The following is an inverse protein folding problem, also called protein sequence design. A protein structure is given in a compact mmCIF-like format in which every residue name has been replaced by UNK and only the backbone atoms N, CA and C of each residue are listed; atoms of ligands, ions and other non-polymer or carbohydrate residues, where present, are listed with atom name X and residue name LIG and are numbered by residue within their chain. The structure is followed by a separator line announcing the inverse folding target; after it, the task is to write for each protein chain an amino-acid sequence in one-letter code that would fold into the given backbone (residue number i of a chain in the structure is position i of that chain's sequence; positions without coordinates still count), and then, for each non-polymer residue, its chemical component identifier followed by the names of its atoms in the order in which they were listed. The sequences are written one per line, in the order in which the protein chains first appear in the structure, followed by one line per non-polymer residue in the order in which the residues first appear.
data_IF_457572816820
#
_entry.id   IF_457572816820
#
_cell.length_a   1.000
_cell.length_b   1.000
_cell.length_c   1.000
_cell.angle_alpha   90.00
_cell.angle_beta   90.00
_cell.angle_gamma   90.00
#
_symmetry.space_group_name_H-M   'P 1'
#
loop_
_entity.id
_entity.type
_entity.pdbx_description
1 polymer ?
#
# COMPACT_ATOMS: atom_id res chain seq x y z
N UNK A 1 24.09 -60.36 -18.68
CA UNK A 1 24.72 -59.82 -18.09
C UNK A 1 24.86 -57.85 -18.44
N UNK A 2 24.01 -57.10 -18.15
CA UNK A 2 23.61 -55.57 -18.45
C UNK A 2 24.20 -54.90 -17.42
N UNK A 3 25.34 -53.96 -17.77
CA UNK A 3 25.94 -53.47 -17.28
C UNK A 3 25.45 -51.83 -17.11
N UNK A 4 25.74 -51.62 -15.96
CA UNK A 4 23.97 -50.18 -15.68
C UNK A 4 25.38 -49.04 -15.93
N UNK A 5 25.63 -48.03 -16.41
CA UNK A 5 26.28 -46.73 -16.73
C UNK A 5 25.46 -45.85 -15.26
N UNK A 6 26.55 -45.34 -14.49
CA UNK A 6 25.68 -44.67 -13.76
C UNK A 6 26.09 -43.06 -14.43
N UNK A 7 24.76 -42.56 -14.14
CA UNK A 7 25.43 -40.60 -14.90
C UNK A 7 25.26 -39.83 -13.36
N UNK A 8 26.84 -39.63 -13.80
CA UNK A 8 27.15 -38.29 -12.41
C UNK A 8 26.77 -37.57 -12.48
N UNK A 9 25.38 -37.00 -11.99
CA UNK A 9 25.49 -35.65 -11.90
C UNK A 9 26.13 -34.77 -10.41
N UNK A 10 27.02 -34.12 -10.90
CA UNK A 10 28.20 -33.13 -10.62
C UNK A 10 27.13 -32.16 -10.07
N UNK A 11 26.78 -31.91 -8.74
CA UNK A 11 26.41 -31.24 -7.81
C UNK A 11 27.15 -30.19 -7.68
N UNK A 12 26.77 -28.77 -8.56
CA UNK A 12 27.49 -27.69 -8.39
C UNK A 12 26.98 -26.88 -7.09
N UNK A 13 27.77 -27.30 -6.01
CA UNK A 13 27.48 -26.52 -4.81
C UNK A 13 27.76 -24.88 -5.01
N UNK A 14 26.87 -24.14 -5.63
CA UNK A 14 26.58 -23.33 -4.98
C UNK A 14 26.78 -22.50 -4.24
N UNK A 15 28.34 -21.85 -3.33
CA UNK A 15 28.56 -21.10 -2.48
C UNK A 15 27.92 -19.64 -2.28
N UNK A 16 26.99 -20.03 -2.00
CA UNK A 16 26.47 -18.34 -1.85
C UNK A 16 27.22 -17.17 -0.75
N UNK A 17 28.36 -16.71 -1.49
CA UNK A 17 28.83 -15.45 -0.94
C UNK A 17 28.08 -14.87 -0.19
N UNK A 18 27.89 -14.85 1.34
CA UNK A 18 27.19 -13.56 1.57
C UNK A 18 27.81 -12.08 1.17
N UNK A 19 27.22 -11.59 0.06
CA UNK A 19 27.88 -9.95 -0.19
C UNK A 19 27.30 -9.26 1.48
N UNK A 20 27.88 -8.43 1.78
CA UNK A 20 27.77 -7.77 3.00
C UNK A 20 26.54 -6.72 2.59
N UNK A 21 25.55 -6.77 2.77
CA UNK A 21 24.11 -6.18 2.68
C UNK A 21 24.17 -5.23 2.93
N UNK A 22 23.68 -4.00 2.22
CA UNK A 22 23.38 -2.75 3.72
C UNK A 22 21.52 -3.65 3.49
N UNK A 23 21.37 -3.30 5.20
CA UNK A 23 20.08 -3.64 6.16
C UNK A 23 18.95 -2.59 4.67
N UNK A 24 18.22 -3.54 4.61
CA UNK A 24 16.96 -2.87 3.85
C UNK A 24 16.32 -1.86 4.87
N UNK A 25 16.22 -0.36 4.15
CA UNK A 25 15.68 0.22 4.60
C UNK A 25 13.73 0.22 4.93
N UNK A 26 13.34 -0.50 5.71
CA UNK A 26 11.66 -0.84 5.81
C UNK A 26 11.42 0.14 6.52
N UNK A 27 9.83 0.08 7.02
CA UNK A 27 9.13 1.29 6.87
C UNK A 27 7.93 1.52 6.77
N UNK A 28 6.90 2.30 7.22
CA UNK A 28 6.00 2.74 7.01
C UNK A 28 5.89 4.28 6.26
N UNK A 29 5.19 4.50 5.25
CA UNK A 29 4.87 5.55 4.16
C UNK A 29 4.09 6.31 4.77
N UNK A 30 3.78 7.33 5.78
CA UNK A 30 2.80 8.01 6.20
C UNK A 30 2.78 9.98 5.23
N UNK A 31 1.77 9.66 4.53
CA UNK A 31 1.64 11.16 4.07
C UNK A 31 1.23 12.29 5.57
N UNK A 32 1.83 13.55 5.47
CA UNK A 32 1.44 14.57 6.26
C UNK A 32 1.21 15.76 5.79
N UNK A 33 -0.44 15.90 5.45
CA UNK A 33 -0.81 16.91 4.88
C UNK A 33 -0.54 18.16 5.31
N UNK A 34 -0.12 18.40 7.21
CA UNK A 34 -0.01 19.83 7.35
C UNK A 34 1.38 20.02 7.10
N UNK A 35 2.47 19.38 7.00
CA UNK A 35 3.50 19.66 6.57
C UNK A 35 4.21 19.62 5.19
N UNK A 36 2.85 19.12 4.35
CA UNK A 36 2.97 19.04 2.82
C UNK A 36 3.82 17.59 2.13
N UNK A 37 4.25 16.65 2.84
CA UNK A 37 5.51 16.07 2.59
C UNK A 37 4.65 14.50 2.93
N UNK A 38 6.34 13.36 3.19
CA UNK A 38 5.80 12.02 3.30
C UNK A 38 6.84 11.96 4.32
N UNK A 39 6.27 11.32 5.17
CA UNK A 39 7.29 10.87 6.35
C UNK A 39 7.72 9.11 6.26
N UNK A 40 8.47 8.90 6.60
CA UNK A 40 9.20 7.11 6.75
C UNK A 40 9.17 6.99 8.07
N UNK A 41 8.11 6.80 8.66
CA UNK A 41 8.35 5.90 10.73
C UNK A 41 8.65 4.25 10.37
N UNK A 42 9.34 4.05 11.28
CA UNK A 42 9.32 2.57 11.70
C UNK A 42 8.47 1.49 11.76
N UNK A 43 8.36 0.24 10.77
CA UNK A 43 7.32 -1.20 10.93
C UNK A 43 7.23 -1.31 12.25
N UNK A 44 8.65 -1.62 13.20
CA UNK A 44 8.83 -2.31 14.38
C UNK A 44 7.86 -1.55 15.56
N UNK A 45 8.22 -0.02 15.43
CA UNK A 45 8.31 0.19 16.34
C UNK A 45 6.81 1.82 16.52
N UNK A 46 7.10 2.03 15.53
CA UNK A 46 5.95 3.56 14.85
C UNK A 46 7.09 5.11 15.17
N UNK A 47 8.31 4.38 15.41
CA UNK A 47 9.64 5.65 15.28
C UNK A 47 9.41 6.29 14.30
N UNK A 48 10.20 7.52 14.20
CA UNK A 48 10.61 8.04 12.66
C UNK A 48 11.69 7.63 12.93
N UNK A 49 11.92 7.28 10.93
CA UNK A 49 12.76 7.11 10.67
C UNK A 49 13.47 8.13 9.75
N UNK A 50 12.50 9.16 8.83
CA UNK A 50 12.84 10.27 8.21
C UNK A 50 11.62 11.05 8.31
N UNK A 51 11.36 12.08 8.89
CA UNK A 51 10.50 12.68 9.11
C UNK A 51 10.27 13.89 7.33
N UNK A 52 10.63 13.57 6.71
CA UNK A 52 11.16 14.61 5.05
C UNK A 52 11.47 13.66 4.27
N UNK A 53 10.84 12.49 3.91
CA UNK A 53 11.29 11.35 3.20
C UNK A 53 10.69 12.04 1.80
N UNK A 54 9.74 12.57 1.54
CA UNK A 54 9.48 12.97 0.46
C UNK A 54 8.99 14.49 0.48
N UNK A 55 9.48 15.49 -0.01
CA UNK A 55 9.26 16.91 0.36
C UNK A 55 8.40 17.51 -0.66
N UNK A 56 7.84 18.52 -0.44
CA UNK A 56 6.98 19.55 -1.84
C UNK A 56 8.02 20.63 -2.13
N UNK A 57 7.63 21.36 -2.84
CA UNK A 57 8.43 22.71 -3.46
C UNK A 57 8.88 23.66 -2.84
N UNK A 58 8.65 24.00 -1.97
CA UNK A 58 8.88 24.64 -0.49
C UNK A 58 9.87 24.40 0.37
N UNK A 59 10.48 23.08 0.25
CA UNK A 59 11.42 22.29 0.79
C UNK A 59 12.70 22.75 -0.34
N UNK A 60 12.27 22.03 -1.42
CA UNK A 60 13.38 21.51 -2.54
C UNK A 60 12.42 21.68 -3.52
N UNK A 61 13.13 22.91 -4.49
CA UNK A 61 11.99 23.56 -5.72
C UNK A 61 12.27 22.55 -6.56
N UNK A 62 12.78 21.55 -6.87
CA UNK A 62 12.66 20.54 -7.84
C UNK A 62 11.64 19.70 -7.60
N UNK A 63 10.96 19.42 -6.81
CA UNK A 63 10.10 18.84 -6.53
C UNK A 63 8.54 19.70 -6.73
N UNK A 64 7.68 18.75 -6.97
CA UNK A 64 6.35 19.34 -7.15
C UNK A 64 5.36 19.71 -5.78
N UNK A 65 4.76 20.70 -5.79
CA UNK A 65 3.66 20.88 -4.72
C UNK A 65 2.98 20.01 -4.15
N UNK A 66 3.32 19.31 -2.95
CA UNK A 66 2.45 18.56 -2.09
C UNK A 66 1.43 19.49 -1.59
N UNK A 67 0.09 19.44 -1.31
CA UNK A 67 -0.97 19.43 -1.07
C UNK A 67 -2.10 18.86 -0.17
N UNK A 68 -1.96 18.23 0.68
CA UNK A 68 -3.17 17.23 0.96
C UNK A 68 -2.66 15.65 0.28
N UNK A 69 -1.69 15.48 0.33
CA UNK A 69 -1.05 14.04 -0.16
C UNK A 69 -2.06 12.91 0.73
N UNK A 70 -2.76 12.01 0.26
CA UNK A 70 -3.26 10.87 1.17
C UNK A 70 -2.64 9.33 1.61
N UNK A 71 -2.14 8.73 0.23
CA UNK A 71 -1.57 8.10 -0.08
C UNK A 71 -0.21 8.24 -0.29
N UNK A 72 0.90 7.10 0.42
CA UNK A 72 1.83 7.26 -0.59
C UNK A 72 2.30 5.91 -0.67
N UNK A 73 2.69 4.99 -1.56
CA UNK A 73 2.89 3.54 -1.73
C UNK A 73 3.89 3.18 -2.62
N UNK A 74 4.97 2.13 -2.34
CA UNK A 74 6.06 1.65 -3.46
C UNK A 74 5.20 0.82 -4.36
N UNK A 75 5.52 1.65 -5.90
CA UNK A 75 5.61 0.90 -6.66
C UNK A 75 6.82 0.64 -7.36
N UNK A 76 7.12 -0.48 -7.75
CA UNK A 76 8.24 -1.09 -8.44
C UNK A 76 9.92 -0.54 -7.42
N UNK A 77 10.53 -0.14 -8.23
CA UNK A 77 11.25 0.84 -8.07
C UNK A 77 11.30 2.45 -7.68
N UNK A 78 10.13 2.53 -7.25
CA UNK A 78 9.24 4.08 -7.56
C UNK A 78 8.10 4.17 -6.74
N UNK A 79 7.85 5.39 -5.86
CA UNK A 79 6.81 5.82 -4.73
C UNK A 79 6.19 6.46 -5.21
N UNK A 80 4.86 6.01 -5.02
CA UNK A 80 3.53 6.56 -5.90
C UNK A 80 3.10 7.87 -4.84
N UNK A 81 2.24 8.58 -5.12
CA UNK A 81 1.65 9.59 -4.18
C UNK A 81 0.24 10.15 -4.53
N UNK A 82 -0.68 9.68 -3.67
CA UNK A 82 -2.46 10.22 -3.85
C UNK A 82 -2.28 11.63 -4.13
N UNK A 83 -2.34 12.81 -4.39
CA UNK A 83 -2.58 14.11 -3.95
C UNK A 83 -4.13 14.64 -4.09
N UNK A 84 -4.66 15.05 -2.97
CA UNK A 84 -5.85 15.56 -2.98
C UNK A 84 -6.04 17.02 -3.78
N UNK A 85 -5.60 17.90 -2.88
CA UNK A 85 -5.88 19.33 -3.84
C UNK A 85 -5.03 19.61 -4.95
N UNK A 86 -3.96 19.11 -5.59
CA UNK A 86 -2.99 18.81 -6.71
C UNK A 86 -3.58 17.96 -7.68
N UNK A 87 -4.57 16.78 -7.72
CA UNK A 87 -5.22 16.37 -8.38
C UNK A 87 -4.67 15.78 -9.20
N UNK A 88 -3.75 14.88 -8.49
CA UNK A 88 -2.78 13.92 -9.22
C UNK A 88 -2.22 13.11 -8.08
N UNK A 89 -1.93 11.34 -9.31
CA UNK A 89 -0.94 10.65 -8.54
C UNK A 89 0.32 11.03 -9.36
N UNK A 90 1.36 11.23 -8.17
CA UNK A 90 2.90 11.62 -8.58
C UNK A 90 3.89 10.16 -8.02
N UNK A 91 4.68 10.53 -9.04
CA UNK A 91 5.62 9.40 -8.87
C UNK A 91 7.51 10.02 -8.45
N UNK A 92 7.90 9.08 -7.75
CA UNK A 92 9.51 9.93 -7.20
C UNK A 92 10.01 9.05 -6.74
N UNK A 93 11.31 8.62 -7.02
CA UNK A 93 12.24 8.05 -6.75
C UNK A 93 11.84 7.35 -5.26
N UNK A 94 12.85 5.90 -5.73
CA UNK A 94 12.52 5.11 -4.76
C UNK A 94 13.14 5.16 -3.03
N UNK A 95 14.28 6.81 -2.93
CA UNK A 95 14.42 7.42 -2.23
C UNK A 95 14.31 8.50 -1.36
N UNK A 96 12.98 8.79 -2.37
CA UNK A 96 11.86 9.58 -1.99
C UNK A 96 12.72 11.39 -2.67
N UNK A 97 14.20 11.52 -3.52
CA UNK A 97 14.76 12.84 -3.47
C UNK A 97 14.37 13.40 -5.31
N UNK A 98 13.91 12.80 -5.87
CA UNK A 98 13.78 13.03 -7.31
C UNK A 98 12.57 12.94 -7.41
N UNK A 99 11.46 13.55 -8.38
CA UNK A 99 9.88 13.57 -8.81
C UNK A 99 10.02 13.44 -10.37
N UNK A 100 9.56 12.16 -10.59
CA UNK A 100 9.75 10.99 -11.81
C UNK A 100 8.80 11.69 -13.12
N UNK A 101 7.83 12.42 -12.46
CA UNK A 101 6.67 13.14 -13.17
C UNK A 101 5.23 12.53 -12.32
N UNK A 102 4.17 12.69 -13.16
CA UNK A 102 2.74 11.89 -13.24
C UNK A 102 2.43 11.08 -13.50
N UNK A 103 1.56 9.82 -13.00
CA UNK A 103 1.14 8.71 -13.00
C UNK A 103 -0.30 9.34 -14.25
N UNK A 104 -1.17 10.46 -13.49
CA UNK A 104 -2.22 10.92 -13.87
C UNK A 104 -2.38 11.99 -13.07
N UNK A 105 -3.19 13.12 -13.88
CA UNK A 105 -3.63 13.94 -13.10
C UNK A 105 -5.04 14.81 -14.13
N UNK A 106 -5.27 15.88 -13.08
CA UNK A 106 -6.34 16.62 -13.94
C UNK A 106 -7.16 17.00 -15.17
N UNK A 107 -5.48 17.37 -15.69
CA UNK A 107 -5.29 17.96 -17.16
C UNK A 107 -5.41 16.95 -17.97
N UNK A 108 -4.36 15.67 -17.46
CA UNK A 108 -4.69 14.49 -18.32
C UNK A 108 -5.86 13.83 -18.73
N UNK A 109 -6.65 13.23 -17.40
CA UNK A 109 -7.16 12.44 -18.00
C UNK A 109 -8.52 12.91 -16.64
N UNK A 110 -8.74 13.50 -16.46
CA UNK A 110 -10.04 14.13 -15.58
C UNK A 110 -10.17 14.01 -14.63
N UNK A 111 -9.21 13.24 -13.68
CA UNK A 111 -9.31 13.02 -12.01
C UNK A 111 -9.21 14.37 -11.40
N UNK A 112 -10.18 13.85 -10.30
CA UNK A 112 -10.41 15.33 -9.50
C UNK A 112 -10.59 15.04 -8.02
N UNK A 113 -10.22 15.58 -6.59
CA UNK A 113 -9.97 14.84 -5.41
C UNK A 113 -9.88 13.34 -5.27
N UNK A 114 -8.78 13.48 -5.47
CA UNK A 114 -8.26 11.98 -5.43
C UNK A 114 -7.63 11.58 -3.78
N UNK A 115 -8.53 10.44 -3.73
CA UNK A 115 -8.20 10.25 -1.65
C UNK A 115 -7.70 8.81 -1.47
N UNK A 116 -7.58 8.11 -2.46
CA UNK A 116 -6.69 6.73 -2.23
C UNK A 116 -6.44 6.31 -3.68
N UNK A 117 -5.53 4.87 -3.92
CA UNK A 117 -5.40 4.27 -4.98
C UNK A 117 -4.34 2.93 -4.52
N UNK A 118 -4.88 1.96 -5.43
CA UNK A 118 -4.05 0.55 -5.65
C UNK A 118 -3.35 0.44 -6.40
N UNK A 119 -2.24 -0.67 -7.18
CA UNK A 119 -2.49 -1.47 -7.74
C UNK A 119 -2.58 -2.50 -7.89
N UNK A 120 -3.38 -3.32 -9.15
CA UNK A 120 -4.11 -4.51 -9.20
C UNK A 120 -3.75 -4.72 -10.57
N UNK A 121 -3.64 -6.33 -10.79
CA UNK A 121 -4.06 -7.03 -11.79
C UNK A 121 -3.31 -5.96 -13.35
N UNK A 122 -2.32 -5.95 -12.97
CA UNK A 122 -1.56 -4.61 -14.01
C UNK A 122 -2.32 -3.17 -14.26
N UNK A 123 -3.30 -2.89 -13.40
CA UNK A 123 -3.99 -1.71 -13.50
C UNK A 123 -4.37 -0.75 -12.09
N UNK A 124 -4.19 0.49 -12.23
CA UNK A 124 -4.42 1.24 -11.30
C UNK A 124 -5.72 1.64 -11.08
N UNK A 125 -6.15 1.43 -9.68
CA UNK A 125 -7.59 1.83 -9.06
C UNK A 125 -7.45 3.03 -8.29
N UNK A 126 -7.72 4.39 -8.36
CA UNK A 126 -7.99 5.38 -7.99
C UNK A 126 -9.66 6.14 -8.05
N UNK A 127 -9.53 6.11 -6.22
CA UNK A 127 -10.58 6.64 -5.60
C UNK A 127 -11.03 8.55 -6.31
N UNK A 128 -11.71 8.38 -6.96
CA UNK A 128 -12.25 10.43 -6.99
C UNK A 128 -13.92 10.56 -6.40
N UNK A 129 -13.71 11.42 -5.71
CA UNK A 129 -14.97 12.18 -5.13
C UNK A 129 -15.11 13.90 -6.08
N UNK A 130 -14.72 14.25 -7.23
CA UNK A 130 -15.08 15.95 -7.39
C UNK A 130 -14.99 15.31 -8.93
N UNK A 131 -15.60 16.73 -9.84
CA UNK A 131 -15.35 16.48 -11.74
C UNK A 131 -16.09 15.47 -11.97
N UNK A 132 -15.26 14.84 -13.04
CA UNK A 132 -16.49 14.17 -13.89
C UNK A 132 -15.97 12.60 -13.54
N UNK A 133 -15.44 12.71 -12.46
CA UNK A 133 -15.38 11.28 -11.60
C UNK A 133 -15.76 11.55 -10.12
N UNK A 134 -16.73 11.69 -9.64
CA UNK A 134 -17.36 12.13 -8.81
C UNK A 134 -17.94 10.67 -8.52
N UNK A 135 -18.11 10.27 -7.31
CA UNK A 135 -18.49 9.13 -6.29
C UNK A 135 -17.68 7.71 -7.22
N UNK A 136 -16.78 7.46 -7.79
CA UNK A 136 -16.28 6.63 -8.89
C UNK A 136 -14.55 6.65 -8.16
N UNK A 137 -14.43 4.88 -8.53
CA UNK A 137 -13.00 4.06 -8.60
C UNK A 137 -12.86 4.46 -10.06
N UNK A 138 -11.80 4.89 -10.38
CA UNK A 138 -11.48 5.29 -12.03
C UNK A 138 -10.35 4.21 -12.21
N UNK A 139 -10.43 3.40 -13.37
CA UNK A 139 -9.53 2.18 -13.26
C UNK A 139 -8.64 2.31 -14.57
N UNK A 140 -6.84 2.63 -14.54
CA UNK A 140 -6.41 2.90 -15.56
C UNK A 140 -5.53 1.51 -15.65
N UNK A 141 -4.76 1.41 -17.12
CA UNK A 141 -3.89 0.32 -16.93
C UNK A 141 -2.77 0.96 -16.73
N UNK A 142 -1.28 0.17 -15.64
CA UNK A 142 -0.24 0.64 -15.33
C UNK A 142 0.62 1.50 -16.55
N UNK A 143 0.28 0.95 -17.99
CA UNK A 143 1.09 1.76 -18.67
C UNK A 143 0.69 2.84 -19.26
N UNK A 144 -1.30 2.93 -18.56
CA UNK A 144 -1.59 4.40 -19.54
C UNK A 144 -2.31 5.16 -18.64
N UNK A 145 -1.86 6.30 -18.04
CA UNK A 145 -2.53 6.88 -16.87
C UNK A 145 -3.24 8.06 -17.76
N UNK A 146 -3.30 8.27 -18.49
CA UNK A 146 -4.28 9.18 -19.85
C UNK A 146 -5.76 8.43 -20.03
N UNK A 147 -5.76 7.37 -20.55
CA UNK A 147 -6.94 7.08 -20.86
C UNK A 147 -7.76 5.71 -19.87
N UNK A 148 -9.14 5.78 -19.18
CA UNK A 148 -9.26 5.41 -18.19
C UNK A 148 -10.17 3.70 -19.04
N UNK A 149 -9.33 2.38 -18.55
CA UNK A 149 -9.90 1.12 -18.74
C UNK A 149 -11.12 0.91 -19.06
N UNK A 150 -11.81 1.55 -17.46
CA UNK A 150 -12.89 1.41 -16.89
C UNK A 150 -12.99 2.19 -15.63
N UNK A 151 -14.53 2.25 -15.33
CA UNK A 151 -14.76 2.94 -14.40
C UNK A 151 -16.59 2.63 -13.01
N UNK A 152 -16.12 2.65 -12.34
CA UNK A 152 -16.70 2.09 -11.18
C UNK A 152 -17.66 3.00 -10.05
N UNK A 153 -18.91 3.09 -10.21
CA UNK A 153 -19.95 4.03 -9.18
C UNK A 153 -19.79 3.67 -7.98
N UNK A 154 -19.01 3.89 -6.67
CA UNK A 154 -19.14 3.39 -5.53
C UNK A 154 -18.73 5.09 -4.60
N UNK A 155 -19.80 5.00 -3.92
CA UNK A 155 -20.37 6.02 -2.94
C UNK A 155 -19.38 6.66 -2.02
N UNK A 156 -18.82 8.05 -2.55
CA UNK A 156 -17.85 8.47 -1.30
C UNK A 156 -16.79 7.89 -1.05
N UNK A 157 -16.15 6.91 -2.45
CA UNK A 157 -14.83 6.63 -2.29
C UNK A 157 -13.66 7.01 -2.21
N UNK A 158 -12.99 6.37 -1.39
CA UNK A 158 -11.91 7.05 -0.45
C UNK A 158 -10.68 6.49 -0.67
N UNK A 159 -10.52 4.77 -0.31
CA UNK A 159 -9.14 4.73 -0.59
C UNK A 159 -9.35 3.21 -1.01
N UNK A 160 -8.60 2.37 -1.72
CA UNK A 160 -8.45 0.96 -1.74
C UNK A 160 -7.65 -0.18 -1.69
N UNK A 161 -7.64 -0.79 -2.07
CA UNK A 161 -6.41 -2.05 -1.31
C UNK A 161 -6.99 -3.81 -2.27
N UNK A 162 -5.55 -4.70 -2.79
CA UNK A 162 -5.81 -5.72 -3.18
C UNK A 162 -6.10 -6.40 -2.60
N UNK A 163 -6.74 -7.36 -2.61
CA UNK A 163 -7.48 -9.22 -1.20
C UNK A 163 -7.03 -9.77 -2.59
N UNK A 164 -5.86 -10.51 -2.88
CA UNK A 164 -6.05 -11.55 -3.90
C UNK A 164 -6.47 -11.30 -5.91
N UNK A 165 -7.47 -11.67 -5.96
CA UNK A 165 -7.88 -11.40 -6.90
C UNK A 165 -9.07 -10.42 -7.47
N UNK A 166 -8.98 -9.56 -6.08
CA UNK A 166 -10.00 -8.18 -6.11
C UNK A 166 -9.33 -7.26 -5.40
N UNK A 167 -10.13 -6.23 -5.75
CA UNK A 167 -9.68 -4.68 -4.67
C UNK A 167 -10.92 -4.64 -4.15
N UNK A 168 -10.53 -4.48 -2.85
CA UNK A 168 -11.38 -3.72 -1.84
C UNK A 168 -11.56 -2.30 -1.52
N UNK A 169 -12.66 -1.62 -1.79
CA UNK A 169 -12.83 -0.23 -1.51
C UNK A 169 -13.18 0.48 -0.43
N UNK A 170 -13.67 1.37 0.12
CA UNK A 170 -14.03 1.69 1.32
C UNK A 170 -15.40 3.07 0.50
N UNK A 171 -16.45 2.55 0.80
CA UNK A 171 -17.27 3.43 0.47
C UNK A 171 -18.03 4.30 1.65
N UNK A 172 -17.94 5.30 1.42
CA UNK A 172 -18.64 6.30 2.60
C UNK A 172 -19.88 6.57 2.52
N UNK A 173 -20.56 6.36 1.39
CA UNK A 173 -22.23 7.16 1.27
C UNK A 173 -22.89 5.61 1.88
N UNK A 174 -22.43 4.13 2.06
CA UNK A 174 -22.90 3.55 2.71
C UNK A 174 -22.43 2.63 3.99
N UNK A 175 -21.61 3.53 4.07
CA UNK A 175 -20.31 2.82 5.14
C UNK A 175 -19.74 1.23 5.35
N UNK A 176 -19.73 0.89 4.06
CA UNK A 176 -19.03 -0.63 3.17
C UNK A 176 -17.94 -0.56 3.26
N UNK A 177 -17.29 -1.90 2.60
CA UNK A 177 -16.12 -2.20 1.96
C UNK A 177 -16.62 -2.96 0.71
N UNK A 178 -16.58 -2.43 -0.42
CA UNK A 178 -17.01 -2.79 -1.44
C UNK A 178 -15.78 -3.66 -2.28
N UNK A 179 -16.27 -5.09 -3.19
CA UNK A 179 -15.33 -5.99 -3.45
C UNK A 179 -15.01 -5.80 -5.00
N UNK A 180 -14.54 -5.22 -5.78
CA UNK A 180 -14.06 -5.17 -7.25
C UNK A 180 -13.51 -6.17 -7.89
N UNK A 181 -13.71 -6.14 -9.19
CA UNK A 181 -12.65 -7.20 -9.90
C UNK A 181 -11.79 -6.79 -10.61
N UNK A 182 -11.13 -7.04 -11.91
CA UNK A 182 -10.39 -6.47 -12.69
C UNK A 182 -10.88 -5.71 -13.60
N UNK A 183 -11.81 -6.05 -14.10
CA UNK A 183 -12.68 -5.69 -15.07
C UNK A 183 -14.04 -4.04 -14.59
N UNK A 184 -13.66 -4.04 -13.06
CA UNK A 184 -14.45 -2.94 -12.67
C UNK A 184 -15.91 -3.21 -11.74
N UNK A 185 -16.50 -4.60 -12.32
CA UNK A 185 -17.24 -5.14 -11.75
C UNK A 185 -17.45 -5.45 -10.32
N UNK A 186 -18.42 -4.83 -9.84
CA UNK A 186 -18.70 -5.10 -7.95
C UNK A 186 -19.34 -6.49 -8.05
N UNK A 187 -18.68 -7.44 -7.40
CA UNK A 187 -18.64 -8.50 -7.15
C UNK A 187 -19.55 -8.88 -5.49
N UNK A 188 -19.86 -7.77 -4.44
CA UNK A 188 -20.86 -7.48 -3.31
C UNK A 188 -19.93 -7.28 -2.34
N UNK A 189 -20.58 -6.99 -0.97
CA UNK A 189 -19.58 -6.22 0.31
C UNK A 189 -18.93 -7.43 1.01
N UNK A 190 -17.36 -6.46 1.26
CA UNK A 190 -16.51 -7.75 2.07
C UNK A 190 -16.85 -7.40 3.77
N UNK A 191 -17.19 -6.39 3.79
CA UNK A 191 -17.73 -5.97 4.98
C UNK A 191 -18.82 -5.24 4.64
N UNK A 192 -19.90 -5.37 5.78
CA UNK A 192 -21.85 -4.80 5.51
C UNK A 192 -21.80 -4.40 6.58
N UNK A 193 -21.33 -3.07 6.72
CA UNK A 193 -21.50 -2.05 8.44
C UNK A 193 -22.82 -2.22 8.59
N UNK A 194 -24.29 -2.86 8.32
CA UNK A 194 -25.58 -2.66 8.53
C UNK A 194 -25.26 -4.20 9.31
N UNK A 195 -24.90 -4.97 9.05
CA UNK A 195 -25.35 -7.02 9.47
C UNK A 195 -24.24 -6.63 10.86
N UNK A 196 -23.19 -6.71 11.39
CA UNK A 196 -22.52 -7.01 12.28
C UNK A 196 -21.07 -6.09 12.41
N UNK A 197 -20.57 -5.06 12.26
CA UNK A 197 -19.68 -4.46 12.40
C UNK A 197 -19.73 -2.63 11.94
N UNK A 198 -20.35 -2.31 12.93
CA UNK A 198 -20.97 -0.57 12.11
C UNK A 198 -19.50 0.17 11.80
N UNK A 199 -18.91 -0.12 10.60
CA UNK A 199 -18.32 0.84 10.25
C UNK A 199 -18.72 2.49 10.06
N UNK A 200 -18.24 3.57 10.10
CA UNK A 200 -18.69 4.70 9.61
C UNK A 200 -17.79 5.97 9.35
N UNK A 201 -18.15 6.12 7.61
CA UNK A 201 -17.27 6.86 6.94
C UNK A 201 -15.77 6.01 7.17
N UNK A 202 -16.00 4.81 6.05
CA UNK A 202 -14.37 4.72 6.09
C UNK A 202 -14.02 4.99 5.46
N UNK A 203 -12.34 5.08 5.49
CA UNK A 203 -11.32 5.59 4.78
C UNK A 203 -10.24 4.83 4.30
N UNK A 204 -9.05 4.92 5.32
CA UNK A 204 -7.81 3.99 5.23
C UNK A 204 -8.54 2.47 4.91
N UNK A 205 -7.87 1.37 4.20
CA UNK A 205 -7.79 0.63 3.78
C UNK A 205 -6.44 -0.39 3.66
N UNK A 206 -6.06 -1.10 4.73
CA UNK A 206 -4.51 -1.42 5.00
C UNK A 206 -4.62 -3.00 4.93
N UNK A 207 -4.14 -3.69 4.18
CA UNK A 207 -3.60 -5.44 4.50
C UNK A 207 -2.06 -5.21 5.13
N UNK A 208 -2.22 -6.30 5.98
CA UNK A 208 -1.11 -6.77 6.51
C UNK A 208 -1.03 -8.21 6.75
N UNK A 209 -0.15 -8.90 6.68
CA UNK A 209 -0.85 -10.59 6.05
C UNK A 209 -2.08 -10.99 6.13
N UNK A 210 -2.46 -11.60 7.09
CA UNK A 210 -3.91 -12.25 7.50
C UNK A 210 -5.40 -11.41 7.54
N UNK A 211 -4.75 -10.01 7.90
CA UNK A 211 -5.64 -9.13 8.40
C UNK A 211 -6.01 -7.56 7.46
N UNK A 212 -7.02 -7.42 7.40
CA UNK A 212 -7.38 -6.06 6.77
C UNK A 212 -7.71 -5.17 8.11
N UNK A 213 -7.24 -3.88 7.88
CA UNK A 213 -6.98 -2.70 8.87
C UNK A 213 -8.20 -2.21 7.87
N UNK A 214 -9.26 -1.61 8.90
CA UNK A 214 -10.29 -0.34 8.38
C UNK A 214 -10.02 0.80 9.36
N UNK A 215 -9.34 1.85 9.09
CA UNK A 215 -9.84 3.46 10.00
C UNK A 215 -11.60 3.92 9.47
N UNK A 216 -12.36 4.00 10.54
CA UNK A 216 -13.67 5.22 10.13
C UNK A 216 -12.60 6.37 10.45
N UNK A 217 -13.59 7.45 10.09
CA UNK A 217 -13.24 8.63 10.37
C UNK A 217 -14.14 9.13 11.17
N UNK A 218 -15.64 9.02 10.95
CA UNK A 218 -16.79 9.25 11.87
C UNK A 218 -16.44 8.09 13.33
N UNK A 219 -16.69 8.08 14.50
CA UNK A 219 -16.69 7.60 15.55
C UNK A 219 -17.60 6.47 16.19
N UNK A 220 -17.54 5.69 15.45
CA UNK A 220 -18.64 4.36 15.76
C UNK A 220 -18.37 4.03 17.65
N UNK A 221 -19.70 3.95 17.92
CA UNK A 221 -19.88 3.50 19.60
C UNK A 221 -18.52 1.98 19.88
N UNK A 222 -18.52 1.59 18.92
CA UNK A 222 -18.13 0.19 18.48
C UNK A 222 -16.69 -0.01 18.55
N UNK A 223 -16.14 2.00 18.14
CA UNK A 223 -14.29 2.02 18.00
C UNK A 223 -14.18 2.33 16.50
N UNK A 224 -13.38 3.16 16.44
CA UNK A 224 -13.70 3.46 15.01
C UNK A 224 -11.97 2.97 14.01
N UNK A 225 -11.37 2.25 14.99
CA UNK A 225 -10.37 0.95 14.31
C UNK A 225 -10.72 -0.19 14.19
N UNK A 226 -11.04 -1.26 13.31
CA UNK A 226 -11.59 -2.22 13.35
C UNK A 226 -10.62 -3.13 12.70
N UNK A 227 -10.30 -4.31 12.32
CA UNK A 227 -9.82 -5.11 11.95
C UNK A 227 -10.74 -6.53 11.45
N UNK A 228 -9.97 -7.07 10.71
CA UNK A 228 -10.67 -8.28 9.59
C UNK A 228 -9.85 -9.07 9.18
N UNK A 229 -10.36 -10.30 9.06
CA UNK A 229 -10.09 -11.34 8.32
C UNK A 229 -9.63 -11.29 7.11
N UNK A 230 -9.09 -12.49 6.29
CA UNK A 230 -9.38 -11.92 4.62
C UNK A 230 -10.81 -12.83 3.98
N UNK A 231 -11.76 -13.30 4.98
CA UNK A 231 -12.94 -13.42 4.69
C UNK A 231 -13.95 -12.26 5.19
N UNK A 232 -13.41 -11.07 5.43
CA UNK A 232 -14.04 -10.31 6.07
C UNK A 232 -14.93 -10.65 7.80
N UNK A 233 -14.73 -11.45 8.57
CA UNK A 233 -14.95 -11.30 9.62
C UNK A 233 -14.03 -10.50 11.17
N UNK A 234 -14.70 -9.97 11.33
CA UNK A 234 -14.51 -8.87 12.75
C UNK A 234 -13.46 -9.60 13.72
N UNK A 235 -12.15 -9.48 13.52
CA UNK A 235 -11.25 -10.15 14.59
C UNK A 235 -11.23 -8.73 15.66
N UNK A 236 -11.42 -7.60 15.47
CA UNK A 236 -11.33 -6.79 16.83
C UNK A 236 -11.75 -5.57 16.64
N UNK A 237 -11.98 -4.55 17.33
CA UNK A 237 -11.71 -3.08 17.73
C UNK A 237 -11.31 -2.44 18.60
N UNK A 238 -10.64 -1.11 17.93
CA UNK A 238 -9.90 -0.23 18.80
C UNK A 238 -10.96 1.56 19.40
N UNK A 239 -11.19 0.95 20.25
CA UNK A 239 -11.94 2.75 20.94
C UNK A 239 -11.28 3.37 22.00
N UNK A 240 -9.69 3.55 22.20
CA UNK A 240 -9.05 4.24 23.21
C UNK A 240 -8.56 5.37 22.35
N UNK A 241 -8.82 6.66 22.78
CA UNK A 241 -8.48 8.29 22.50
C UNK A 241 -6.86 8.04 22.63
N UNK A 242 -6.47 9.42 21.01
CA UNK A 242 -7.36 10.02 20.53
C UNK A 242 -7.60 8.86 19.22
N UNK A 243 -9.03 9.01 19.21
CA UNK A 243 -9.67 8.24 18.22
C UNK A 243 -10.28 9.09 17.59
N UNK A 244 -10.97 10.50 17.52
CA UNK A 244 -11.63 11.31 16.42
C UNK A 244 -10.75 10.85 15.05
N UNK A 245 -11.69 11.10 14.38
CA UNK A 245 -11.16 11.08 12.42
C UNK A 245 -9.91 10.14 12.54
N UNK A 246 -9.84 8.85 12.45
CA UNK A 246 -8.87 7.71 12.24
C UNK A 246 -9.12 7.85 10.78
N UNK A 247 -8.12 7.97 10.38
CA UNK A 247 -7.72 7.75 8.66
C UNK A 247 -7.10 6.12 8.27
N UNK A 248 -6.27 5.86 8.98
CA UNK A 248 -5.59 4.51 8.53
C UNK A 248 -4.92 3.76 10.45
N UNK A 249 -4.53 2.40 10.02
CA UNK A 249 -4.00 2.01 10.87
C UNK A 249 -3.11 0.76 10.22
N UNK A 250 -2.51 -0.15 11.37
CA UNK A 250 -1.55 -0.98 10.89
C UNK A 250 -1.34 -1.46 12.19
N UNK A 251 -0.33 -3.13 12.44
CA UNK A 251 -0.15 -3.21 13.51
C UNK A 251 1.21 -3.60 13.15
N UNK A 252 1.97 -2.83 14.01
CA UNK A 252 3.57 -2.85 14.04
C UNK A 252 4.40 -4.12 14.23
N UNK A 253 5.12 -4.77 13.97
CA UNK A 253 6.06 -5.96 14.16
C UNK A 253 6.34 -6.49 15.55
N UNK A 254 6.34 -5.60 16.54
CA UNK A 254 6.57 -5.46 17.76
C UNK A 254 5.08 -5.95 18.48
N UNK A 255 3.96 -5.99 17.60
CA UNK A 255 2.50 -6.68 17.89
C UNK A 255 1.71 -5.20 18.45
N UNK A 256 2.45 -3.93 18.18
CA UNK A 256 1.29 -3.22 19.01
C UNK A 256 0.80 -2.29 17.87
N UNK A 257 -0.39 -1.42 18.16
CA UNK A 257 -1.08 -0.92 17.22
C UNK A 257 -0.58 0.36 16.68
N UNK A 258 -0.47 0.66 15.59
CA UNK A 258 -0.05 2.17 15.54
C UNK A 258 -1.25 2.67 14.42
N UNK A 259 -2.14 4.12 14.53
CA UNK A 259 -3.04 4.65 13.67
C UNK A 259 -2.65 6.15 13.21
N UNK A 260 -3.36 6.65 12.24
CA UNK A 260 -3.24 8.14 12.46
C UNK A 260 -4.93 8.75 12.62
N UNK A 261 -4.51 10.14 12.39
CA UNK A 261 -5.87 10.74 12.35
C UNK A 261 -4.93 12.54 12.26
N UNK A 262 -5.61 13.18 12.02
CA UNK A 262 -5.60 14.75 11.62
C UNK A 262 -4.90 15.88 12.63
N UNK A 263 -3.95 14.71 13.98
CA UNK A 263 -3.43 15.39 14.90
C UNK A 263 -1.99 14.86 15.34
N UNK A 264 -2.08 13.95 14.74
CA UNK A 264 -0.75 13.06 14.76
C UNK A 264 -1.18 11.35 14.02
N UNK A 265 0.63 10.70 14.59
CA UNK A 265 0.34 9.12 14.70
C UNK A 265 0.31 9.23 16.43
N UNK A 266 0.19 7.34 16.04
CA UNK A 266 -0.25 7.28 17.74
C UNK A 266 -0.01 5.64 18.05
N UNK A 267 0.80 5.35 18.53
CA UNK A 267 0.92 3.76 19.11
C UNK A 267 0.67 3.57 20.41
N UNK A 268 -0.12 2.02 20.42
CA UNK A 268 -0.59 1.81 21.51
C UNK A 268 -0.14 0.38 21.97
N UNK A 269 0.51 0.14 23.26
CA UNK A 269 0.56 -1.08 23.54
C UNK A 269 -0.28 -2.51 23.41
N UNK A 270 -0.55 -3.17 22.60
CA UNK A 270 -1.62 -4.13 22.19
C UNK A 270 -2.20 -4.76 23.65
N UNK A 271 -1.08 -5.17 24.85
CA UNK A 271 -1.23 -5.90 25.22
C UNK A 271 -1.66 -5.71 26.95
N UNK A 272 -1.13 -4.62 27.28
CA UNK A 272 -1.14 -3.42 28.49
C UNK A 272 -2.32 -2.55 27.87
N UNK A 273 -2.43 -2.27 27.07
CA UNK A 273 -3.59 -0.63 26.55
C UNK A 273 -2.81 0.72 26.95
N UNK A 274 -1.69 1.08 27.06
CA UNK A 274 -1.00 1.76 26.94
C UNK A 274 -0.63 2.89 25.69
N UNK A 275 -0.34 4.06 25.64
CA UNK A 275 0.07 4.92 24.82
C UNK A 275 1.33 5.17 25.08
N UNK A 276 2.35 4.63 23.98
CA UNK A 276 3.80 4.39 23.72
C UNK A 276 4.10 5.76 22.97
N UNK A 277 4.17 5.67 21.85
CA UNK A 277 4.96 6.64 20.81
C UNK A 277 3.66 7.02 20.22
N UNK A 278 4.13 8.57 19.43
CA UNK A 278 3.40 9.38 18.70
C UNK A 278 3.88 11.01 18.18
N UNK A 279 4.04 10.64 17.07
CA UNK A 279 3.95 11.70 16.35
C UNK A 279 3.00 12.79 16.17
N UNK A 280 2.73 13.74 17.05
CA UNK A 280 1.47 14.68 17.34
C UNK A 280 1.77 16.17 16.83
N UNK A 281 1.08 16.68 15.87
CA UNK A 281 0.95 18.20 15.61
C UNK A 281 1.55 17.99 13.69
N UNK A 282 1.20 16.67 13.35
CA UNK A 282 0.87 16.22 11.89
C UNK A 282 -0.48 15.83 11.21
N UNK A 283 -1.23 16.18 10.05
CA UNK A 283 -2.42 15.48 9.88
C UNK A 283 -1.98 13.97 8.70
N UNK A 284 -1.52 13.37 9.52
CA UNK A 284 -1.08 11.76 9.20
C UNK A 284 -2.70 11.37 8.55
N UNK A 285 -2.27 10.80 6.90
CA UNK A 285 -3.40 10.19 6.16
C UNK A 285 -2.97 8.34 6.34
N UNK A 286 -2.79 7.90 5.18
CA UNK A 286 -2.60 6.69 5.06
C UNK A 286 -1.54 5.95 5.53
N UNK A 287 -1.66 4.45 5.79
CA UNK A 287 -0.32 4.06 6.31
C UNK A 287 -0.03 2.65 5.26
N UNK A 288 1.24 2.95 4.72
CA UNK A 288 1.61 1.83 3.34
C UNK A 288 3.20 1.56 3.99
N UNK A 289 3.20 0.08 3.70
CA UNK A 289 4.40 -0.56 3.59
C UNK A 289 5.48 -0.30 2.89
N UNK A 290 6.34 0.03 3.24
CA UNK A 290 7.58 0.80 2.61
C UNK A 290 8.92 -0.58 2.85
N UNK A 291 9.74 -1.03 1.80
CA UNK A 291 10.75 -1.45 1.71
C UNK A 291 11.38 -0.98 0.67
N UNK A 292 13.18 -0.37 0.76
CA UNK A 292 13.60 0.36 -0.66
C UNK A 292 14.05 -1.00 -1.22
N UNK A 293 13.89 -2.85 -1.10
CA UNK A 293 14.67 -3.27 -1.65
C UNK A 293 13.29 -4.46 -2.07
N UNK A 294 13.82 -4.72 -3.31
CA UNK A 294 12.77 -5.33 -4.54
C UNK A 294 13.06 -6.62 -3.93
N UNK A 295 14.25 -7.19 -3.89
CA UNK A 295 14.56 -8.85 -3.80
C UNK A 295 14.09 -9.48 -2.56
N UNK A 296 13.66 -8.61 -1.92
CA UNK A 296 13.09 -9.14 -0.50
C UNK A 296 11.94 -9.01 -0.22
N UNK A 297 11.17 -10.09 -1.63
CA UNK A 297 9.81 -10.56 -1.80
C UNK A 297 8.92 -10.67 -0.97
N UNK A 298 9.42 -11.43 -0.12
CA UNK A 298 8.41 -12.16 1.13
C UNK A 298 7.98 -11.16 2.74
N UNK A 299 9.04 -9.90 2.35
CA UNK A 299 9.37 -8.63 2.75
C UNK A 299 9.31 -9.13 4.32
N UNK A 300 10.27 -10.32 4.94
CA UNK A 300 10.64 -10.58 5.83
C UNK A 300 12.08 -9.63 6.25
N UNK A 301 12.54 -9.11 5.84
CA UNK A 301 13.95 -8.22 5.76
C UNK A 301 15.32 -8.86 5.47
N UNK A 302 14.96 -9.91 5.09
CA UNK A 302 16.11 -10.59 4.21
C UNK A 302 16.23 -10.68 3.09
N UNK A 303 17.08 -10.85 2.14
CA UNK A 303 17.14 -11.42 1.16
C UNK A 303 17.49 -12.57 1.26
N UNK A 304 17.19 -14.02 1.05
CA UNK A 304 17.36 -14.95 0.86
C UNK A 304 16.99 -16.21 0.08
N UNK A 305 16.78 -17.49 0.29
CA UNK A 305 16.62 -18.59 -0.75
C UNK A 305 15.09 -18.82 -0.75
N UNK A 306 14.22 -17.98 0.04
CA UNK A 306 13.00 -18.21 0.11
C UNK A 306 12.13 -17.12 -0.45
N UNK A 307 12.77 -15.91 -0.66
CA UNK A 307 12.34 -14.80 -1.40
C UNK A 307 12.05 -15.56 -3.24
N UNK A 308 13.53 -15.81 -3.38
CA UNK A 308 13.25 -16.51 -4.64
C UNK A 308 12.24 -17.57 -4.96
N UNK A 309 12.36 -18.68 -3.88
CA UNK A 309 11.29 -19.61 -3.73
C UNK A 309 9.66 -18.80 -3.59
N UNK A 310 9.21 -17.79 -3.20
CA UNK A 310 8.20 -17.09 -3.15
C UNK A 310 7.98 -16.16 -4.62
N UNK A 311 9.03 -15.74 -5.02
CA UNK A 311 8.77 -15.18 -6.18
C UNK A 311 8.58 -16.36 -7.31
N UNK A 312 9.19 -17.78 -7.35
CA UNK A 312 9.01 -18.61 -8.61
C UNK A 312 7.38 -18.94 -8.44
N UNK A 313 7.10 -19.47 -7.41
CA UNK A 313 5.80 -19.25 -6.85
C UNK A 313 4.55 -19.15 -7.55
N UNK A 314 4.67 -17.68 -7.10
CA UNK A 314 4.03 -16.45 -7.52
C UNK A 314 3.67 -16.47 -9.24
N UNK A 315 4.90 -16.37 -9.89
CA UNK A 315 6.25 -16.38 -11.14
C UNK A 315 5.40 -17.54 -11.88
N UNK A 316 4.98 -18.68 -11.52
CA UNK A 316 4.52 -20.20 -12.12
C UNK A 316 3.23 -20.29 -12.29
N UNK A 317 2.28 -19.55 -11.12
CA UNK A 317 0.88 -19.37 -11.19
C UNK A 317 0.33 -17.93 -11.97
N UNK A 318 1.10 -17.33 -12.33
CA UNK A 318 1.05 -15.87 -13.13
C UNK A 318 -0.17 -14.95 -12.65
N UNK A 319 0.33 -15.14 -11.15
CA UNK A 319 -0.11 -14.24 -10.12
C UNK A 319 0.63 -12.69 -10.22
N UNK A 320 -0.25 -11.56 -10.25
CA UNK A 320 -0.04 -10.15 -10.21
C UNK A 320 1.13 -9.74 -9.20
N UNK A 321 1.51 -10.47 -8.45
CA UNK A 321 2.42 -9.73 -7.41
C UNK A 321 3.95 -10.26 -8.20
N UNK A 322 3.97 -10.89 -9.15
CA UNK A 322 5.39 -11.29 -10.48
C UNK A 322 5.65 -10.86 -11.71
N UNK A 323 4.23 -10.37 -11.40
CA UNK A 323 4.68 -8.76 -12.33
C UNK A 323 5.80 -7.65 -12.36
N UNK A 324 6.98 -8.14 -12.23
CA UNK A 324 8.26 -7.64 -11.40
C UNK A 324 8.70 -5.96 -12.08
N UNK A 325 8.31 -6.00 -13.14
CA UNK A 325 8.85 -4.93 -13.84
C UNK A 325 7.59 -3.86 -14.41
N UNK A 326 6.26 -4.48 -13.54
CA UNK A 326 5.30 -3.68 -13.98
C UNK A 326 4.75 -3.10 -14.99
N UNK A 327 4.71 -3.96 -16.06
CA UNK A 327 4.56 -3.96 -17.51
C UNK A 327 2.82 -4.57 -18.02
N UNK A 328 2.39 -4.66 -17.10
CA UNK A 328 1.04 -5.73 -16.92
C UNK A 328 1.16 -6.98 -17.48
N UNK A 329 2.34 -7.78 -17.83
CA UNK A 329 1.89 -9.10 -18.27
C UNK A 329 3.04 -9.51 -17.15
N UNK A 330 3.18 -11.31 -17.22
CA UNK A 330 3.75 -12.13 -16.28
C UNK A 330 4.25 -12.47 -17.28
N UNK A 331 6.02 -12.23 -17.60
CA UNK A 331 6.66 -13.25 -18.48
C UNK A 331 8.31 -13.53 -18.28
N UNK A 332 8.67 -13.75 -19.02
CA UNK A 332 10.34 -14.08 -18.88
C UNK A 332 11.01 -12.88 -18.44
N UNK A 333 10.75 -11.60 -18.92
CA UNK A 333 11.36 -10.41 -18.59
C UNK A 333 11.26 -10.18 -16.86
N UNK A 334 10.16 -10.26 -16.12
CA UNK A 334 9.81 -10.19 -14.60
C UNK A 334 11.11 -11.20 -14.27
N UNK A 335 10.68 -12.57 -14.19
CA UNK A 335 12.02 -13.08 -13.88
C UNK A 335 13.55 -13.27 -14.12
N UNK A 336 13.73 -12.50 -15.51
CA UNK A 336 15.08 -11.53 -15.53
C UNK A 336 15.30 -10.43 -14.48
N UNK A 337 14.07 -10.01 -14.30
CA UNK A 337 14.39 -8.12 -13.94
C UNK A 337 14.60 -8.65 -12.06
N UNK A 338 13.66 -9.51 -11.61
CA UNK A 338 13.56 -10.35 -10.09
C UNK A 338 15.23 -10.69 -9.99
N UNK A 339 15.34 -12.19 -10.90
CA UNK A 339 16.96 -12.28 -10.43
C UNK A 339 18.06 -11.80 -10.89
N UNK A 340 18.23 -10.72 -11.18
CA UNK A 340 18.99 -9.55 -11.46
C UNK A 340 19.08 -8.87 -9.71
N UNK A 341 17.89 -8.07 -9.36
CA UNK A 341 17.73 -7.76 -8.13
C UNK A 341 18.52 -8.45 -7.11
N UNK A 342 18.05 -10.15 -7.27
CA UNK A 342 18.09 -10.81 -6.16
C UNK A 342 19.45 -11.35 -5.93
N UNK A 343 20.54 -10.92 -7.13
CA UNK A 343 21.62 -11.48 -7.42
C UNK A 343 22.63 -10.13 -7.04
N UNK A 344 21.86 -8.76 -7.05
CA UNK A 344 22.44 -7.50 -6.10
C UNK A 344 22.23 -7.42 -5.28
N UNK A 345 21.33 -8.16 -4.64
CA UNK A 345 20.80 -7.56 -2.77
C UNK A 345 19.73 -6.19 -2.84
N UNK A 346 20.04 -6.01 -1.67
CA UNK A 346 19.92 -4.18 -1.36
C UNK A 346 21.26 -3.67 -1.80
#
# INVERSE_FOLDING_TARGET
MKTRAALAVCGMAMTLASVAQADPVRGLLVPDWTGDRIMLLSREDGSIINPNFIVDNTINPAMPALSSPKKARRIGSEIWVADQVEDAVRRYSLDGTQYLGDFTNLATSGIDNIRGFELAFGKVYICCDSGVFINKVVIFNVSDGVTPAATVNIGGSFDCTRLGNEVLVADQDTDDIIRVDANGNILGTFVDSTANAPLDWPQGIVRKGGEIYIGCFNTPTTGPLKWFDLSGNQLGAHITAPNNGLRSAWRLDNGNLIWTNGSGTWVKDDVLGLTLNATPGTNAQNLQVFNNCLADYNDDGTVDFFDYLDFVSAFSTAEWDADYNLDGVVDFFDYLDFVAAFSSGC
#
